data_IF_100633380730
#
_entry.id   IF_100633380730
#
_cell.length_a   1.000
_cell.length_b   1.000
_cell.length_c   1.000
_cell.angle_alpha   90.00
_cell.angle_beta   90.00
_cell.angle_gamma   90.00
#
_symmetry.space_group_name_H-M   'P 1'
#
loop_
_entity.id
_entity.type
_entity.pdbx_description
1 polymer ?
#
# COMPACT_ATOMS: atom_id res chain seq x y z
N UNK A 1 15.44 -1.48 0.09
CA UNK A 1 14.65 -2.15 0.46
C UNK A 1 13.61 -2.24 -1.03
N UNK A 2 13.41 -3.91 -1.24
CA UNK A 2 12.58 -4.04 -1.86
C UNK A 2 11.07 -4.25 -1.10
N UNK A 3 9.97 -4.12 -2.15
CA UNK A 3 8.71 -4.77 -1.64
C UNK A 3 7.98 -4.95 -2.79
N UNK A 4 7.92 -6.33 -2.81
CA UNK A 4 7.08 -6.99 -3.67
C UNK A 4 5.57 -6.74 -3.51
N UNK A 5 4.63 -6.37 -4.49
CA UNK A 5 3.78 -6.34 -4.50
C UNK A 5 3.00 -4.58 -4.09
N UNK A 6 2.29 -4.01 -4.86
CA UNK A 6 1.65 -2.91 -4.63
C UNK A 6 -0.03 -2.39 -4.30
N UNK A 7 -0.22 -3.65 -3.94
CA UNK A 7 -1.45 -3.62 -2.73
C UNK A 7 -1.56 -2.44 -1.98
N UNK A 8 -2.58 -2.45 -1.35
CA UNK A 8 -2.82 -1.39 0.14
C UNK A 8 -1.35 -1.68 1.09
N UNK A 9 -1.32 -2.72 1.55
CA UNK A 9 0.21 -3.01 2.48
C UNK A 9 1.14 -2.60 1.85
N UNK A 10 1.47 -3.39 0.40
CA UNK A 10 2.85 -2.92 -0.23
C UNK A 10 2.93 -1.59 -0.31
N UNK A 11 1.71 -0.64 -1.08
CA UNK A 11 1.82 1.16 -0.97
C UNK A 11 2.21 1.29 0.42
N UNK A 12 1.62 1.51 1.58
CA UNK A 12 1.89 1.56 2.55
C UNK A 12 3.38 0.99 3.20
N UNK A 13 4.00 0.14 3.11
CA UNK A 13 5.21 -0.92 3.70
C UNK A 13 6.22 0.38 2.56
N UNK A 14 5.77 0.52 1.38
CA UNK A 14 6.90 1.65 0.55
C UNK A 14 7.33 2.85 1.27
N UNK A 15 5.87 3.36 1.17
CA UNK A 15 6.17 4.96 1.46
C UNK A 15 6.78 4.90 2.64
N UNK A 16 6.39 4.52 4.01
CA UNK A 16 6.88 4.28 5.24
C UNK A 16 8.42 4.08 5.19
N UNK A 17 8.87 3.17 4.30
CA UNK A 17 10.47 2.96 4.03
C UNK A 17 10.89 3.98 3.46
N UNK A 18 10.43 4.94 2.36
CA UNK A 18 10.78 5.79 1.38
C UNK A 18 10.86 7.21 2.30
N UNK A 19 9.75 7.13 2.92
CA UNK A 19 9.76 8.55 4.28
C UNK A 19 11.13 8.47 5.18
N UNK A 20 11.07 7.27 6.05
CA UNK A 20 12.56 7.00 7.02
C UNK A 20 13.81 6.88 5.67
N UNK A 21 13.79 7.56 4.60
CA UNK A 21 15.16 7.71 4.24
C UNK A 21 15.55 6.22 3.27
N UNK A 22 14.85 5.11 3.92
CA UNK A 22 15.28 4.30 2.86
C UNK A 22 15.39 4.18 1.55
N UNK A 23 16.43 3.68 0.36
CA UNK A 23 16.30 3.72 -0.96
C UNK A 23 15.17 2.48 -1.23
N UNK A 24 13.90 2.53 -1.74
CA UNK A 24 12.74 1.40 -1.89
C UNK A 24 12.83 1.26 -3.24
N UNK A 25 12.54 0.23 -3.75
CA UNK A 25 11.92 -0.76 -5.14
C UNK A 25 10.85 -0.99 -4.87
N UNK A 26 9.26 -0.37 -5.26
CA UNK A 26 8.57 -1.63 -5.16
C UNK A 26 8.37 -2.39 -6.57
N UNK A 27 8.05 -3.82 -6.95
CA UNK A 27 8.17 -4.56 -7.56
C UNK A 27 6.93 -5.25 -7.62
N UNK A 28 5.93 -4.61 -8.76
CA UNK A 28 4.91 -4.78 -9.19
C UNK A 28 4.37 -5.68 -10.72
N UNK A 29 3.10 -7.16 -10.71
CA UNK A 29 3.34 -7.80 -11.68
C UNK A 29 2.37 -6.56 -12.84
N UNK A 30 1.33 -4.93 -12.11
CA UNK A 30 0.93 -4.41 -13.35
C UNK A 30 0.50 -3.17 -12.46
N UNK A 31 1.50 -2.10 -12.74
CA UNK A 31 1.14 -0.77 -12.69
C UNK A 31 -0.08 -0.04 -12.59
N UNK A 32 -0.84 -0.53 -13.28
CA UNK A 32 -2.12 -0.35 -13.47
C UNK A 32 -3.32 -0.60 -12.38
N UNK A 33 -2.77 -1.89 -11.37
CA UNK A 33 -3.57 -2.07 -10.20
C UNK A 33 -2.80 -1.52 -9.26
N UNK A 34 -2.18 -0.59 -9.03
CA UNK A 34 -1.36 -0.35 -7.71
C UNK A 34 -2.69 0.37 -6.71
N UNK A 35 -2.59 -0.51 -5.22
CA UNK A 35 -3.65 0.01 -4.44
C UNK A 35 -5.04 -0.17 -5.14
N UNK A 36 -5.46 -0.95 -6.03
CA UNK A 36 -6.55 -1.48 -6.56
C UNK A 36 -7.69 -2.19 -5.49
N UNK A 37 -8.69 -1.57 -5.19
CA UNK A 37 -10.19 -2.06 -4.81
C UNK A 37 -10.49 -3.12 -5.24
N UNK A 38 -10.39 -4.40 -5.29
CA UNK A 38 -10.81 -5.64 -5.98
C UNK A 38 -11.96 -6.33 -5.82
N UNK A 39 -12.82 -5.49 -4.29
CA UNK A 39 -14.36 -5.65 -3.96
C UNK A 39 -14.57 -4.37 -3.96
N UNK A 40 -15.05 -4.13 -2.83
CA UNK A 40 -16.54 -2.79 -2.77
C UNK A 40 -15.09 -1.70 -2.76
N UNK A 41 -15.70 -0.85 -3.27
CA UNK A 41 -14.48 0.69 -3.59
C UNK A 41 -15.00 1.46 -2.19
N UNK A 42 -14.45 0.96 -0.49
CA UNK A 42 -15.07 1.20 0.45
C UNK A 42 -13.56 0.64 1.08
N UNK A 43 -13.09 2.37 1.96
CA UNK A 43 -12.08 1.95 2.77
C UNK A 43 -13.11 1.92 4.51
N UNK A 44 -12.68 1.18 5.85
CA UNK A 44 -13.22 1.63 6.67
C UNK A 44 -14.07 0.08 7.12
N UNK A 45 -14.93 0.54 8.26
CA UNK A 45 -15.77 -0.84 8.76
C UNK A 45 -15.14 -1.06 10.04
N UNK A 46 -15.79 -2.07 10.66
CA UNK A 46 -15.40 -3.03 12.15
C UNK A 46 -14.01 -3.42 11.46
N UNK A 47 -12.84 -2.96 12.73
CA UNK A 47 -11.56 -3.32 12.49
C UNK A 47 -10.70 -2.73 11.36
N UNK A 48 -11.24 -2.85 10.31
CA UNK A 48 -10.10 -1.87 9.24
C UNK A 48 -10.52 -0.10 9.48
N UNK A 49 -11.41 0.29 9.50
CA UNK A 49 -11.58 1.57 10.13
C UNK A 49 -10.55 1.96 11.17
N UNK A 50 -10.26 1.05 12.17
CA UNK A 50 -9.70 1.24 13.36
C UNK A 50 -8.17 1.45 12.60
N UNK A 51 -7.89 0.10 12.06
CA UNK A 51 -5.99 0.07 11.63
C UNK A 51 -6.44 1.39 10.92
N UNK A 52 -6.48 1.59 10.06
CA UNK A 52 -6.89 2.81 9.08
C UNK A 52 -6.34 4.06 10.40
N UNK A 53 -7.24 4.46 10.85
CA UNK A 53 -6.80 5.58 11.20
C UNK A 53 -5.49 5.29 12.68
N UNK A 54 -5.07 4.12 12.75
CA UNK A 54 -3.87 3.80 13.56
C UNK A 54 -2.65 3.96 12.44
N UNK A 55 -2.62 3.23 10.97
CA UNK A 55 -1.77 3.79 10.02
C UNK A 55 -1.56 5.02 9.78
N UNK A 56 -2.65 5.72 9.76
CA UNK A 56 -3.13 7.58 9.59
C UNK A 56 -1.95 8.12 10.76
N UNK A 57 -2.03 8.19 11.92
CA UNK A 57 -1.68 8.57 12.84
C UNK A 57 0.04 8.12 12.55
N UNK A 58 0.53 7.35 11.94
CA UNK A 58 1.57 7.09 11.92
C UNK A 58 2.43 7.80 10.60
N UNK A 59 1.74 8.37 9.79
CA UNK A 59 1.76 9.33 8.98
C UNK A 59 1.47 8.55 7.17
N UNK A 60 0.21 7.42 7.43
CA UNK A 60 0.03 6.31 6.66
C UNK A 60 -0.83 7.41 5.04
N UNK A 61 -0.64 6.88 4.41
CA UNK A 61 -1.02 7.37 3.20
C UNK A 61 -2.54 7.39 2.75
N UNK A 62 -3.03 5.74 3.44
CA UNK A 62 -4.37 4.99 2.65
C UNK A 62 -5.54 5.94 3.58
N UNK A 63 -5.31 6.52 4.47
CA UNK A 63 -6.84 7.55 4.86
C UNK A 63 -6.52 8.98 4.49
N UNK A 64 -5.79 9.57 4.00
CA UNK A 64 -5.49 10.75 3.29
C UNK A 64 -5.74 10.88 1.89
N UNK A 65 -5.45 9.05 1.04
CA UNK A 65 -5.78 8.71 -0.17
C UNK A 65 -7.40 9.10 -0.31
N UNK A 66 -8.10 8.45 0.77
CA UNK A 66 -9.45 8.03 1.38
C UNK A 66 -10.27 9.53 1.65
N UNK A 67 -9.40 10.31 2.28
CA UNK A 67 -10.66 11.25 2.32
C UNK A 67 -10.32 12.22 1.18
N UNK A 68 -9.46 12.27 0.48
CA UNK A 68 -9.36 13.19 -1.08
C UNK A 68 -9.99 12.37 -2.23
N UNK A 69 -10.80 11.41 -2.04
CA UNK A 69 -11.13 10.53 -3.15
C UNK A 69 -12.83 9.83 -2.44
N UNK A 70 -13.13 10.05 -1.05
CA UNK A 70 -14.63 9.72 -1.01
C UNK A 70 -15.18 10.08 -1.41
N UNK A 71 -16.70 9.37 -2.10
CA UNK A 71 -18.16 9.97 -2.29
C UNK A 71 -18.49 9.93 -1.41
N UNK A 72 -18.53 8.88 -0.10
CA UNK A 72 -19.61 9.39 0.88
C UNK A 72 -18.94 8.32 2.18
N UNK A 73 -18.97 9.08 3.40
CA UNK A 73 -19.03 8.69 4.92
C UNK A 73 -19.67 8.38 5.37
N UNK A 74 -20.20 7.22 6.06
CA UNK A 74 -20.38 6.87 7.02
C UNK A 74 -20.28 6.50 8.32
N UNK A 75 -20.97 6.18 9.14
CA UNK A 75 -20.81 6.18 10.56
C UNK A 75 -21.84 4.31 10.44
N UNK A 76 -20.95 3.62 10.92
CA UNK A 76 -21.20 2.25 10.79
C UNK A 76 -21.89 1.83 12.95
N UNK A 77 -22.74 1.19 13.29
CA UNK A 77 -23.06 1.11 14.51
C UNK A 77 -23.40 2.40 15.23
N UNK A 78 -23.94 3.39 14.32
CA UNK A 78 -24.05 4.93 15.21
C UNK A 78 -24.75 4.17 16.62
N UNK A 79 -25.52 3.31 16.72
CA UNK A 79 -26.80 3.34 17.92
C UNK A 79 -26.34 2.18 18.85
N UNK A 80 -24.81 1.78 18.73
CA UNK A 80 -23.94 0.93 19.38
C UNK A 80 -23.02 1.88 20.69
N UNK A 81 -22.70 0.93 21.15
CA UNK A 81 -21.01 1.90 22.46
C UNK A 81 -19.72 2.20 21.36
N UNK A 82 -18.90 3.16 21.91
CA UNK A 82 -17.68 3.32 21.01
C UNK A 82 -17.26 2.77 20.54
N UNK A 83 -16.85 1.57 20.79
CA UNK A 83 -15.80 0.80 20.94
C UNK A 83 -16.27 -0.19 19.49
N UNK A 84 -17.66 -0.34 19.05
CA UNK A 84 -17.94 -0.89 17.70
C UNK A 84 -18.51 0.29 16.49
N UNK A 85 -18.56 1.67 16.75
CA UNK A 85 -18.56 2.71 16.14
C UNK A 85 -17.35 2.88 14.96
N UNK A 86 -17.77 2.74 13.94
CA UNK A 86 -16.28 2.63 12.78
C UNK A 86 -17.22 3.47 11.64
N UNK A 87 -15.88 4.42 11.12
CA UNK A 87 -16.23 5.42 9.88
C UNK A 87 -16.04 4.45 8.51
N UNK A 88 -17.04 4.22 7.43
CA UNK A 88 -16.30 3.63 6.33
C UNK A 88 -16.67 4.78 5.53
N UNK A 89 -15.92 4.85 4.71
CA UNK A 89 -15.63 6.16 3.20
C UNK A 89 -16.24 4.90 1.52
N UNK A 90 -16.80 5.44 1.09
CA UNK A 90 -17.23 4.90 -0.18
C UNK A 90 -16.08 5.67 -1.05
N UNK A 91 -15.04 4.90 -1.86
CA UNK A 91 -14.21 6.16 -2.64
C UNK A 91 -14.93 5.61 -4.02
N UNK A 92 -14.43 6.79 -5.20
CA UNK A 92 -14.61 6.39 -6.62
C UNK A 92 -13.05 6.11 -6.40
N UNK A 93 -13.24 4.99 -6.69
CA UNK A 93 -12.22 3.37 -7.17
C UNK A 93 -11.12 3.86 -8.20
N UNK A 94 -11.46 4.70 -8.99
CA UNK A 94 -10.07 4.83 -10.20
C UNK A 94 -9.34 6.18 -9.62
N UNK A 95 -10.02 7.42 -9.43
CA UNK A 95 -9.57 8.48 -8.45
C UNK A 95 -8.45 7.55 -7.55
N UNK A 96 -8.94 6.99 -6.15
CA UNK A 96 -8.49 5.80 -5.06
C UNK A 96 -7.26 5.71 -5.81
N UNK A 97 -7.37 4.87 -6.73
CA UNK A 97 -6.00 3.62 -7.78
C UNK A 97 -4.84 4.71 -8.45
N UNK A 98 -5.65 6.16 -9.15
CA UNK A 98 -4.41 7.01 -9.65
C UNK A 98 -3.80 8.01 -8.63
N UNK A 99 -4.71 8.19 -7.88
CA UNK A 99 -4.04 9.03 -7.20
C UNK A 99 -2.69 8.35 -6.14
N UNK A 100 -2.81 7.37 -5.47
CA UNK A 100 -2.23 6.06 -4.83
C UNK A 100 -0.67 6.02 -5.89
N UNK A 101 -1.00 5.54 -6.91
CA UNK A 101 0.16 5.30 -8.06
C UNK A 101 0.82 6.64 -8.42
N UNK A 102 0.10 7.86 -8.34
CA UNK A 102 1.09 9.25 -8.27
C UNK A 102 1.78 9.51 -7.52
N UNK A 103 1.48 8.78 -6.04
CA UNK A 103 1.80 9.28 -4.66
C UNK A 103 3.16 8.48 -4.43
N UNK A 104 3.02 7.25 -4.71
CA UNK A 104 3.88 6.16 -5.22
C UNK A 104 5.10 7.18 -6.25
N UNK A 105 4.77 7.36 -7.21
CA UNK A 105 5.78 7.74 -8.68
C UNK A 105 6.48 9.00 -8.32
N UNK A 106 6.21 9.74 -7.14
CA UNK A 106 6.24 11.16 -6.91
C UNK A 106 7.44 11.18 -5.66
N UNK A 107 7.02 9.81 -4.79
CA UNK A 107 7.72 9.52 -3.48
C UNK A 107 9.37 9.86 -3.91
N UNK A 108 10.57 10.46 -2.75
CA UNK A 108 11.35 10.85 -2.65
C UNK A 108 12.19 9.72 -2.24
N UNK A 109 12.96 8.84 -2.85
CA UNK A 109 13.48 7.41 -2.62
C UNK A 109 13.09 6.21 -2.79
N UNK A 110 11.63 6.49 -3.60
CA UNK A 110 10.70 5.53 -3.99
C UNK A 110 11.01 5.13 -5.34
N UNK A 111 11.33 3.99 -5.88
CA UNK A 111 10.87 3.66 -7.21
C UNK A 111 9.76 2.71 -7.34
N UNK A 112 9.25 2.73 -8.52
CA UNK A 112 7.66 1.68 -9.03
C UNK A 112 8.75 0.77 -10.11
N UNK A 113 8.24 -0.53 -10.52
CA UNK A 113 9.07 -1.15 -11.36
C UNK A 113 7.82 -2.28 -11.69
N UNK A 114 7.45 -2.34 -12.76
CA UNK A 114 6.75 -3.47 -13.38
C UNK A 114 7.54 -4.73 -13.33
N UNK A 115 7.33 -5.89 -12.86
CA UNK A 115 8.04 -7.15 -12.71
C UNK A 115 6.85 -8.30 -12.22
N UNK A 116 6.92 -9.56 -12.01
CA UNK A 116 6.57 -10.47 -11.41
C UNK A 116 8.09 -10.79 -10.69
N UNK A 117 7.70 -10.99 -9.69
CA UNK A 117 8.67 -11.46 -8.50
C UNK A 117 8.15 -13.03 -8.35
N UNK A 118 9.61 -14.08 -9.13
CA UNK A 118 9.79 -15.59 -8.92
C UNK A 118 9.61 -15.97 -7.88
N UNK A 119 11.01 -15.81 -7.32
CA UNK A 119 12.18 -16.45 -6.05
C UNK A 119 12.35 -15.11 -5.60
N UNK A 120 13.03 -15.81 -3.93
CA UNK A 120 14.19 -14.64 -3.12
C UNK A 120 15.57 -15.75 -3.68
N UNK A 121 16.36 -14.32 -3.38
CA UNK A 121 18.10 -14.82 -3.71
C UNK A 121 18.31 -14.75 -2.53
N UNK A 122 19.21 -16.04 -2.43
CA UNK A 122 20.08 -15.92 -0.89
C UNK A 122 21.08 -16.67 -1.39
N UNK A 123 21.88 -15.74 -0.18
CA UNK A 123 23.37 -15.87 0.28
C UNK A 123 24.15 -15.89 1.48
N UNK A 124 24.42 -17.27 1.76
CA UNK A 124 24.99 -17.65 3.26
C UNK A 124 23.51 -17.35 3.99
N UNK A 125 22.34 -18.29 3.80
CA UNK A 125 21.10 -17.83 4.51
C UNK A 125 20.81 -16.76 4.87
N UNK A 126 20.79 -15.87 4.14
CA UNK A 126 20.33 -14.65 3.88
C UNK A 126 19.68 -13.76 2.89
N UNK A 127 18.43 -13.38 2.32
CA UNK A 127 17.74 -12.98 1.62
C UNK A 127 18.98 -11.75 1.21
N UNK A 128 19.19 -11.72 -0.27
CA UNK A 128 20.04 -10.45 -0.27
C UNK A 128 19.45 -10.23 -1.47
N UNK A 129 17.89 -10.48 -2.09
CA UNK A 129 17.39 -9.75 -3.13
C UNK A 129 16.36 -10.80 -3.54
N UNK A 130 15.67 -10.58 -4.86
CA UNK A 130 14.64 -11.35 -5.61
C UNK A 130 15.14 -11.10 -6.79
N UNK A 131 14.33 -12.58 -7.81
CA UNK A 131 14.45 -12.73 -8.88
C UNK A 131 13.15 -12.83 -9.50
N UNK A 132 12.86 -12.10 -10.82
CA UNK A 132 11.66 -12.36 -11.43
C UNK A 132 11.72 -13.01 -12.66
N UNK A 133 10.48 -13.07 -13.23
CA UNK A 133 9.75 -13.69 -13.57
C UNK A 133 10.81 -13.86 -15.74
N UNK A 134 11.43 -12.70 -15.86
CA UNK A 134 12.29 -12.23 -16.93
C UNK A 134 13.79 -12.65 -16.72
N UNK A 135 14.10 -13.27 -15.18
CA UNK A 135 15.48 -13.67 -15.09
C UNK A 135 16.37 -12.27 -14.56
N UNK A 136 15.92 -10.94 -14.06
CA UNK A 136 16.15 -10.13 -13.89
C UNK A 136 16.06 -10.14 -12.80
N UNK A 137 17.53 -10.24 -11.82
CA UNK A 137 17.14 -9.66 -9.94
C UNK A 137 18.23 -8.60 -9.52
N UNK A 138 17.32 -8.43 -8.50
CA UNK A 138 17.42 -7.02 -8.05
C UNK A 138 17.51 -7.05 -6.47
N UNK A 139 18.88 -6.23 -6.31
CA UNK A 139 19.72 -6.58 -4.85
C UNK A 139 19.25 -5.76 -3.85
N UNK A 140 18.85 -6.55 -2.46
CA UNK A 140 18.24 -5.13 -1.78
C UNK A 140 18.93 -6.17 0.07
N UNK A 141 19.19 -5.42 0.78
CA UNK A 141 19.17 -5.81 2.31
C UNK A 141 17.97 -6.45 2.95
N UNK A 142 16.77 -5.66 2.58
CA UNK A 142 15.75 -6.26 3.21
C UNK A 142 14.40 -6.30 1.70
N UNK A 143 14.03 -7.56 2.17
CA UNK A 143 12.36 -7.81 0.87
C UNK A 143 11.42 -8.00 1.85
N UNK A 144 10.20 -7.60 1.52
CA UNK A 144 8.95 -7.51 2.12
C UNK A 144 8.03 -7.53 1.27
#
# INVERSE_FOLDING_TARGET
>A
MIVCGAGHAGCEAALAAARMGARTLVLTGNIDTIAQMSCNPAIGGLAKGHMVREIDALGGEMAVNTDLTAIQFRLLNASKGPAVQACRAQCDKKAYQFRMKHTLELAANLDVFQAVVSGLVYRNGRVVGVETQLGVAFSARMVV
#
